data_IF_585308371230
#
_entry.id   IF_585308371230
#
_cell.length_a   1.000
_cell.length_b   1.000
_cell.length_c   1.000
_cell.angle_alpha   90.00
_cell.angle_beta   90.00
_cell.angle_gamma   90.00
#
_symmetry.space_group_name_H-M   'P 1'
#
loop_
_entity.id
_entity.type
_entity.pdbx_description
1 polymer ?
#
# COMPACT_ATOMS: atom_id res chain seq x y z
N UNK A 1 13.97 -34.82 7.10
CA UNK A 1 12.48 -33.85 6.78
C UNK A 1 13.16 -32.30 6.59
N UNK A 2 13.40 -32.09 5.29
CA UNK A 2 13.88 -30.85 5.03
C UNK A 2 12.68 -30.16 5.31
N UNK A 3 13.13 -28.70 6.72
CA UNK A 3 12.23 -27.85 7.10
C UNK A 3 12.17 -26.80 6.85
N UNK A 4 12.93 -26.70 5.42
CA UNK A 4 12.76 -25.24 4.68
C UNK A 4 11.49 -25.05 3.86
N UNK A 5 11.02 -23.67 4.14
CA UNK A 5 9.87 -23.07 3.16
C UNK A 5 10.15 -23.37 2.29
N UNK A 6 8.48 -23.47 1.85
CA UNK A 6 8.66 -24.46 0.04
C UNK A 6 8.43 -23.11 -0.74
N UNK A 7 9.33 -22.23 -0.80
CA UNK A 7 9.30 -20.75 -1.85
C UNK A 7 8.82 -21.42 -2.75
N UNK A 8 9.54 -22.44 -3.65
CA UNK A 8 8.99 -22.89 -4.88
C UNK A 8 7.75 -22.49 -5.31
N UNK A 9 6.77 -24.05 -4.44
CA UNK A 9 5.45 -23.57 -5.15
C UNK A 9 4.62 -22.61 -5.06
N UNK A 10 5.06 -22.02 -3.40
CA UNK A 10 4.81 -20.14 -3.46
C UNK A 10 4.94 -19.29 -4.75
N UNK A 11 5.94 -19.57 -5.45
CA UNK A 11 6.49 -18.61 -6.14
C UNK A 11 5.96 -19.01 -7.86
N UNK A 12 5.42 -19.92 -7.83
CA UNK A 12 4.48 -20.89 -9.22
C UNK A 12 3.02 -20.47 -8.90
N UNK A 13 2.65 -20.26 -7.62
CA UNK A 13 1.54 -19.90 -7.90
C UNK A 13 1.17 -17.95 -8.30
N UNK A 14 2.64 -17.55 -8.34
CA UNK A 14 2.66 -16.12 -8.45
C UNK A 14 3.16 -16.13 -10.03
N UNK A 15 3.64 -16.58 -10.78
CA UNK A 15 4.68 -16.88 -12.09
C UNK A 15 3.69 -17.39 -12.48
N UNK A 16 2.43 -16.64 -13.21
CA UNK A 16 1.58 -16.65 -14.62
C UNK A 16 0.36 -15.36 -14.26
N UNK A 17 1.07 -14.45 -16.00
CA UNK A 17 0.72 -13.93 -16.16
C UNK A 17 -0.82 -13.13 -15.27
N UNK A 18 -1.56 -14.14 -16.09
CA UNK A 18 -3.02 -14.33 -15.61
C UNK A 18 -3.45 -14.28 -13.45
N UNK A 19 -2.77 -14.61 -13.30
CA UNK A 19 -2.54 -14.51 -11.21
C UNK A 19 -1.95 -13.25 -10.63
N UNK A 20 -0.76 -13.25 -11.77
CA UNK A 20 -0.20 -11.47 -11.26
C UNK A 20 -1.33 -10.86 -11.45
N UNK A 21 -1.87 -10.87 -12.93
CA UNK A 21 -2.88 -9.50 -13.20
C UNK A 21 -4.51 -9.59 -11.91
N UNK A 22 -4.61 -11.12 -11.74
CA UNK A 22 -5.51 -10.77 -10.44
C UNK A 22 -5.61 -10.30 -8.81
N UNK A 23 -4.23 -10.87 -9.07
CA UNK A 23 -3.73 -10.32 -7.92
C UNK A 23 -3.69 -8.71 -7.41
N UNK A 24 -2.79 -8.18 -8.67
CA UNK A 24 -2.62 -6.37 -9.09
C UNK A 24 -4.17 -5.94 -8.56
N UNK A 25 -5.20 -6.62 -9.46
CA UNK A 25 -6.30 -5.61 -9.42
C UNK A 25 -7.45 -6.12 -8.30
N UNK A 26 -6.59 -6.81 -7.58
CA UNK A 26 -7.08 -7.37 -5.43
C UNK A 26 -6.37 -6.22 -4.40
N UNK A 27 -5.14 -5.81 -4.89
CA UNK A 27 -4.54 -4.48 -4.55
C UNK A 27 -4.75 -3.87 -3.56
N UNK A 28 -6.03 -2.89 -3.97
CA UNK A 28 -6.92 -1.65 -2.80
C UNK A 28 -7.45 -2.45 -2.17
N UNK A 29 -7.57 -4.13 -1.98
CA UNK A 29 -8.08 -4.45 -0.83
C UNK A 29 -9.82 -4.86 -1.36
N UNK A 30 -10.31 -4.30 -2.08
CA UNK A 30 -11.64 -4.87 -2.09
C UNK A 30 -11.82 -6.36 -3.02
N UNK A 31 -13.56 -6.62 -1.94
CA UNK A 31 -13.68 -7.91 -2.86
C UNK A 31 -14.14 -7.85 -4.59
N UNK A 32 -13.46 -8.48 -5.71
CA UNK A 32 -14.12 -7.95 -6.86
C UNK A 32 -14.31 -9.75 -7.24
N UNK A 33 -15.82 -9.46 -7.75
CA UNK A 33 -16.91 -10.42 -8.14
C UNK A 33 -15.69 -11.51 -9.70
N UNK A 34 -15.76 -12.58 -9.73
CA UNK A 34 -15.13 -13.38 -10.28
C UNK A 34 -15.26 -13.02 -11.84
N UNK A 35 -16.17 -12.19 -12.35
CA UNK A 35 -16.73 -11.99 -13.70
C UNK A 35 -15.33 -11.01 -14.25
N UNK A 36 -15.68 -9.86 -13.17
CA UNK A 36 -14.57 -8.43 -13.33
C UNK A 36 -13.13 -9.26 -13.34
N UNK A 37 -12.57 -9.96 -12.58
CA UNK A 37 -11.39 -10.46 -12.49
C UNK A 37 -11.01 -11.31 -13.65
N UNK A 38 -12.06 -12.19 -14.42
CA UNK A 38 -12.21 -12.79 -15.29
C UNK A 38 -11.82 -11.60 -16.85
N UNK A 39 -12.69 -10.44 -16.73
CA UNK A 39 -11.88 -9.36 -17.35
C UNK A 39 -10.69 -8.77 -17.69
N UNK A 40 -10.34 -8.75 -16.51
CA UNK A 40 -8.95 -7.74 -16.07
C UNK A 40 -7.73 -8.77 -16.91
N UNK A 41 -8.14 -9.77 -16.52
CA UNK A 41 -7.28 -10.84 -17.04
C UNK A 41 -6.95 -11.46 -17.93
N UNK A 42 -7.94 -10.79 -19.30
CA UNK A 42 -8.69 -11.58 -20.36
C UNK A 42 -8.98 -12.81 -20.97
N UNK A 43 -9.35 -13.58 -19.68
CA UNK A 43 -9.99 -14.95 -19.60
C UNK A 43 -11.24 -15.50 -19.98
N UNK A 44 -11.34 -16.49 -20.54
CA UNK A 44 -12.51 -16.76 -20.26
C UNK A 44 -13.42 -17.38 -18.79
N UNK A 45 -14.60 -17.38 -18.27
CA UNK A 45 -15.45 -17.54 -17.20
C UNK A 45 -14.60 -19.24 -16.58
N UNK A 46 -14.83 -20.07 -17.48
CA UNK A 46 -13.71 -21.52 -17.14
C UNK A 46 -12.29 -21.32 -16.50
N UNK A 47 -11.61 -20.52 -17.64
CA UNK A 47 -9.75 -20.49 -17.24
C UNK A 47 -9.69 -19.78 -15.88
N UNK A 48 -11.05 -18.55 -15.59
CA UNK A 48 -10.53 -17.66 -14.45
C UNK A 48 -11.07 -18.29 -13.16
N UNK A 49 -11.75 -19.34 -13.40
CA UNK A 49 -12.38 -20.04 -12.51
C UNK A 49 -11.50 -20.97 -12.01
N UNK A 50 -10.58 -21.61 -12.80
CA UNK A 50 -9.05 -22.44 -12.23
C UNK A 50 -8.06 -21.90 -12.01
N UNK A 51 -8.20 -20.14 -12.37
CA UNK A 51 -6.91 -19.64 -11.64
C UNK A 51 -7.73 -19.00 -10.27
N UNK A 52 -8.34 -18.80 -9.85
CA UNK A 52 -8.68 -18.18 -8.77
C UNK A 52 -9.16 -19.92 -7.72
N UNK A 53 -9.31 -20.93 -8.53
CA UNK A 53 -9.27 -21.41 -7.21
C UNK A 53 -7.65 -22.05 -7.31
N UNK A 54 -7.03 -22.22 -7.80
CA UNK A 54 -5.64 -22.48 -7.59
C UNK A 54 -5.16 -21.49 -6.18
N UNK A 55 -5.10 -19.86 -6.70
CA UNK A 55 -4.90 -18.71 -5.67
C UNK A 55 -5.69 -19.35 -4.18
N UNK A 56 -6.78 -19.68 -4.33
CA UNK A 56 -7.72 -19.94 -3.12
C UNK A 56 -6.91 -20.64 -2.68
N UNK A 57 -6.45 -22.15 -3.04
CA UNK A 57 -6.42 -23.37 -2.47
C UNK A 57 -4.84 -23.34 -1.77
N UNK A 58 -4.03 -22.27 -2.67
CA UNK A 58 -2.80 -21.78 -2.50
C UNK A 58 -2.70 -20.86 -1.13
N UNK A 59 -4.36 -20.14 -0.33
CA UNK A 59 -3.88 -19.42 0.16
C UNK A 59 -3.73 -17.70 0.03
N UNK A 60 -3.65 -17.50 -1.66
CA UNK A 60 -3.79 -15.99 -1.65
C UNK A 60 -4.60 -15.29 -1.21
N UNK A 61 -5.62 -15.80 -1.58
CA UNK A 61 -7.23 -15.77 -1.82
C UNK A 61 -8.41 -15.87 -0.98
N UNK A 62 -9.11 -14.84 -0.48
CA UNK A 62 -10.51 -15.84 0.44
C UNK A 62 -11.50 -15.55 -0.54
N UNK A 63 -12.47 -15.96 -0.91
CA UNK A 63 -13.42 -16.50 -1.35
C UNK A 63 -15.20 -16.06 -0.68
N UNK A 64 -15.67 -15.27 -0.74
CA UNK A 64 -16.89 -15.09 0.17
C UNK A 64 -17.94 -15.37 -0.94
N UNK A 65 -18.96 -15.84 -0.16
CA UNK A 65 -19.59 -16.16 -1.47
C UNK A 65 -20.92 -15.53 -0.76
N UNK A 66 -22.06 -14.34 -1.95
CA UNK A 66 -23.08 -13.71 -1.72
C UNK A 66 -24.04 -13.79 -2.56
N UNK A 67 -25.28 -14.43 -2.12
CA UNK A 67 -26.33 -15.78 -2.83
C UNK A 67 -25.37 -16.37 -4.00
N UNK A 68 -25.60 -16.46 -5.27
CA UNK A 68 -25.26 -16.50 -6.77
C UNK A 68 -23.92 -16.59 -6.94
N UNK A 69 -23.64 -14.86 -6.57
CA UNK A 69 -22.30 -14.56 -6.70
C UNK A 69 -21.08 -14.76 -5.77
N UNK A 70 -19.69 -15.17 -6.68
CA UNK A 70 -18.56 -15.38 -5.57
C UNK A 70 -17.58 -13.89 -5.86
N UNK A 71 -17.18 -13.36 -4.84
CA UNK A 71 -16.42 -12.32 -4.49
C UNK A 71 -15.10 -12.75 -3.98
N UNK A 72 -14.05 -12.25 -4.58
CA UNK A 72 -12.62 -12.57 -4.27
C UNK A 72 -11.78 -11.21 -3.33
N UNK A 73 -10.93 -11.53 -2.58
CA UNK A 73 -10.00 -10.67 -2.19
C UNK A 73 -8.98 -11.24 -1.42
N UNK A 74 -7.66 -10.43 -1.64
CA UNK A 74 -6.68 -11.13 -1.20
C UNK A 74 -6.71 -11.98 0.58
N UNK A 75 -6.23 -12.60 0.60
CA UNK A 75 -6.39 -13.37 2.38
C UNK A 75 -5.82 -12.58 3.30
N UNK A 76 -4.80 -12.27 2.93
CA UNK A 76 -4.12 -10.94 4.10
C UNK A 76 -3.28 -10.12 3.38
N UNK A 77 -2.52 -9.63 4.46
CA UNK A 77 -1.54 -8.72 4.03
C UNK A 77 -0.39 -9.14 3.34
N UNK A 78 -0.29 -10.54 3.93
CA UNK A 78 0.92 -10.75 3.34
C UNK A 78 1.37 -11.35 2.09
N UNK A 79 0.27 -11.51 1.68
CA UNK A 79 0.07 -11.69 0.08
C UNK A 79 0.62 -10.64 -0.42
N UNK A 80 -0.41 -9.34 0.02
CA UNK A 80 -0.40 -7.67 -0.73
C UNK A 80 1.59 -7.58 -0.32
N UNK A 81 2.13 -7.62 0.36
CA UNK A 81 4.00 -7.66 0.66
C UNK A 81 4.40 -8.42 -0.57
N UNK A 82 4.01 -9.56 -0.75
CA UNK A 82 5.10 -10.22 -1.82
C UNK A 82 4.81 -9.53 -2.87
N UNK A 83 3.43 -9.10 -3.63
CA UNK A 83 3.09 -8.45 -4.80
C UNK A 83 3.71 -7.15 -5.10
N UNK A 84 3.68 -6.46 -3.89
CA UNK A 84 4.44 -5.28 -3.59
C UNK A 84 6.13 -4.90 -3.74
N UNK A 85 6.13 -6.22 -3.02
CA UNK A 85 8.11 -6.32 -3.22
C UNK A 85 8.46 -6.77 -4.56
N UNK A 86 7.45 -7.44 -5.03
CA UNK A 86 7.65 -7.94 -6.76
C UNK A 86 7.89 -6.77 -8.14
N UNK A 87 6.52 -5.49 -7.33
CA UNK A 87 6.43 -4.74 -8.31
C UNK A 87 7.91 -3.58 -8.42
N UNK A 88 9.10 -3.58 -7.98
CA UNK A 88 9.80 -2.49 -8.16
C UNK A 88 10.84 -3.18 -9.26
N UNK A 89 10.96 -4.19 -9.59
CA UNK A 89 11.27 -5.13 -10.05
C UNK A 89 10.64 -5.21 -11.92
N UNK A 90 9.59 -5.31 -11.59
CA UNK A 90 8.86 -5.65 -12.45
C UNK A 90 9.12 -3.95 -13.77
N UNK A 91 9.44 -4.39 -15.19
CA UNK A 91 10.00 -3.83 -16.03
C UNK A 91 8.76 -3.31 -16.71
N UNK A 92 8.17 -1.84 -16.46
CA UNK A 92 7.27 -1.94 -17.74
C UNK A 92 7.78 -1.68 -19.13
N UNK A 93 6.85 -2.98 -19.75
CA UNK A 93 7.15 -3.38 -20.94
C UNK A 93 6.32 -1.95 -21.50
N UNK A 94 7.85 -1.07 -22.18
CA UNK A 94 6.74 0.10 -23.03
C UNK A 94 5.95 -0.78 -24.27
N UNK A 95 4.97 -0.77 -23.89
CA UNK A 95 3.92 -0.31 -25.43
C UNK A 95 2.47 -0.36 -24.73
N UNK A 96 2.73 1.17 -24.40
CA UNK A 96 1.88 1.78 -23.75
C UNK A 96 1.81 3.54 -23.24
N UNK A 97 2.17 4.38 -24.04
CA UNK A 97 2.59 5.91 -23.58
C UNK A 97 0.80 5.50 -23.20
N UNK A 98 0.38 6.27 -21.34
CA UNK A 98 -0.77 6.04 -20.90
C UNK A 98 -0.61 7.74 -21.55
N UNK A 99 -1.89 8.33 -22.00
CA UNK A 99 -2.34 9.05 -21.94
C UNK A 99 -2.48 10.19 -20.79
N UNK A 100 -2.31 11.12 -20.02
CA UNK A 100 -2.51 11.30 -18.75
C UNK A 100 -3.74 10.95 -17.67
N UNK A 101 -4.22 9.40 -17.65
CA UNK A 101 -5.03 9.47 -17.05
C UNK A 101 -4.67 9.38 -15.59
N UNK A 102 -6.38 10.29 -15.18
CA UNK A 102 -6.13 11.25 -13.47
C UNK A 102 -5.46 9.55 -12.51
N UNK A 103 -4.59 9.89 -12.19
CA UNK A 103 -4.12 8.54 -10.72
C UNK A 103 -5.36 7.90 -9.94
N UNK A 104 -5.47 6.47 -10.33
CA UNK A 104 -6.43 5.60 -9.69
C UNK A 104 -6.58 6.00 -7.79
N UNK A 105 -7.31 6.13 -7.37
CA UNK A 105 -7.24 6.32 -6.16
C UNK A 105 -6.48 5.87 -5.07
N UNK A 106 -6.35 4.25 -5.39
CA UNK A 106 -5.22 3.90 -4.48
C UNK A 106 -3.76 4.19 -5.04
N UNK A 107 -3.95 4.96 -5.87
CA UNK A 107 -2.15 5.70 -6.12
C UNK A 107 -1.86 7.26 -5.53
N UNK A 108 -2.98 7.50 -5.43
CA UNK A 108 -3.35 9.04 -4.67
C UNK A 108 -2.91 9.03 -3.23
N UNK A 109 -3.37 7.98 -2.07
CA UNK A 109 -3.81 7.86 -0.79
C UNK A 109 -3.97 6.18 -0.58
N UNK A 110 -3.42 5.82 0.32
CA UNK A 110 -3.71 4.38 0.44
C UNK A 110 -2.39 4.09 2.47
N UNK A 111 -2.94 2.97 2.43
CA UNK A 111 -2.59 2.77 3.65
C UNK A 111 -1.25 1.33 2.88
N UNK A 112 -0.06 1.69 3.34
CA UNK A 112 0.91 0.44 3.13
C UNK A 112 1.34 -0.41 4.16
N UNK A 113 -0.05 -1.13 5.15
CA UNK A 113 -0.26 -2.02 6.00
C UNK A 113 -0.55 -0.93 6.71
N UNK A 114 -0.01 -0.04 7.76
CA UNK A 114 -0.61 0.37 8.66
C UNK A 114 -0.04 2.54 8.56
N UNK A 115 0.68 2.37 7.91
CA UNK A 115 1.31 3.93 7.51
C UNK A 115 0.68 4.39 5.96
N UNK A 116 1.14 5.58 5.53
CA UNK A 116 0.30 6.60 4.98
C UNK A 116 1.36 6.22 3.46
N UNK A 117 0.79 5.78 2.06
CA UNK A 117 1.54 5.56 0.71
C UNK A 117 0.83 6.23 -0.27
N UNK A 118 1.50 5.74 -1.38
CA UNK A 118 0.90 6.61 -2.59
C UNK A 118 1.28 7.96 -2.56
N UNK A 119 0.73 8.56 -3.50
CA UNK A 119 1.51 10.14 -3.59
C UNK A 119 1.43 11.02 -2.21
N UNK A 120 0.64 10.79 -1.45
CA UNK A 120 0.38 11.19 0.13
C UNK A 120 1.51 10.59 0.45
N UNK A 121 1.46 9.78 0.45
CA UNK A 121 2.58 9.64 1.49
C UNK A 121 4.32 9.79 1.69
N UNK A 122 4.27 9.82 -0.38
CA UNK A 122 5.40 9.81 -0.66
C UNK A 122 6.03 11.89 -0.59
N UNK A 123 4.63 12.41 -0.28
CA UNK A 123 4.92 14.01 -0.44
C UNK A 123 4.63 14.18 0.60
N UNK A 124 4.09 13.59 1.79
CA UNK A 124 4.53 13.79 2.87
C UNK A 124 6.07 13.24 3.82
N UNK A 125 5.80 12.44 3.03
CA UNK A 125 7.59 12.40 3.72
C UNK A 125 8.55 13.25 2.97
N UNK A 126 8.46 13.55 1.65
CA UNK A 126 9.80 14.62 1.13
C UNK A 126 9.55 15.76 1.87
N UNK A 127 8.25 16.10 2.07
CA UNK A 127 7.71 17.89 2.91
C UNK A 127 8.73 17.84 4.38
N UNK A 128 8.38 16.44 4.89
CA UNK A 128 9.30 16.12 5.90
C UNK A 128 10.68 16.51 6.64
N UNK A 129 11.53 15.73 4.94
CA UNK A 129 13.29 15.78 4.84
C UNK A 129 13.50 16.96 4.11
N UNK A 130 12.45 17.14 3.27
CA UNK A 130 13.23 18.94 2.76
C UNK A 130 12.79 20.01 3.85
N UNK A 131 11.74 19.94 4.95
CA UNK A 131 11.93 20.94 5.82
C UNK A 131 13.07 20.71 7.19
N UNK A 132 13.79 19.65 6.53
CA UNK A 132 14.64 19.30 8.15
C UNK A 132 13.75 18.45 9.26
N UNK A 133 12.68 18.46 9.16
CA UNK A 133 12.17 16.92 10.14
C UNK A 133 12.57 15.72 10.25
N UNK A 134 13.07 15.01 9.20
CA UNK A 134 13.78 13.77 9.00
C UNK A 134 15.00 14.10 8.08
N UNK A 135 16.17 12.88 8.76
CA UNK A 135 17.18 12.72 7.82
C UNK A 135 16.73 11.74 7.30
N UNK A 136 18.03 11.04 6.56
CA UNK A 136 17.76 10.20 5.43
C UNK A 136 19.38 9.37 5.78
N UNK A 137 18.66 7.94 6.38
CA UNK A 137 19.88 7.13 6.54
C UNK A 137 20.02 6.23 5.19
N UNK A 138 20.40 5.10 5.08
CA UNK A 138 20.76 3.71 4.23
C UNK A 138 19.24 2.81 3.87
N UNK A 139 18.99 2.84 4.85
CA UNK A 139 17.75 2.16 5.04
C UNK A 139 16.46 2.59 5.94
N UNK A 140 16.89 3.82 6.56
CA UNK A 140 15.58 4.36 7.69
C UNK A 140 15.27 6.02 7.12
N UNK A 141 14.69 6.28 8.00
CA UNK A 141 14.56 7.91 8.54
C UNK A 141 15.10 8.11 10.01
N UNK A 142 15.95 9.61 9.95
CA UNK A 142 15.92 9.50 11.50
C UNK A 142 15.14 10.92 11.82
N UNK A 143 14.54 11.26 13.28
CA UNK A 143 14.09 12.69 13.78
C UNK A 143 15.21 13.37 13.61
N UNK A 144 15.08 14.71 12.98
CA UNK A 144 15.84 15.81 14.19
C UNK A 144 15.08 16.65 15.07
N UNK A 145 16.19 16.99 15.95
CA UNK A 145 15.59 17.75 16.94
C UNK A 145 14.36 18.40 16.60
N UNK A 146 14.66 19.31 15.45
CA UNK A 146 13.48 20.38 15.39
C UNK A 146 12.30 19.34 14.62
N UNK A 147 12.16 18.11 14.02
CA UNK A 147 11.38 17.11 13.54
C UNK A 147 10.69 16.64 14.96
N UNK A 148 11.49 16.41 15.65
CA UNK A 148 10.48 15.72 17.55
C UNK A 148 10.02 17.02 18.19
N UNK A 149 10.22 18.57 17.74
CA UNK A 149 9.45 19.67 18.01
C UNK A 149 8.05 19.65 17.49
N UNK A 150 8.12 19.66 16.06
CA UNK A 150 7.07 19.73 15.07
C UNK A 150 6.06 18.33 15.21
N UNK A 151 6.66 17.06 15.32
CA UNK A 151 5.74 15.35 15.59
C UNK A 151 4.97 15.89 17.04
N UNK A 152 5.35 16.38 17.85
CA UNK A 152 5.12 16.76 18.87
C UNK A 152 3.78 17.59 19.10
N UNK A 153 4.24 18.76 18.36
CA UNK A 153 2.89 19.64 17.88
C UNK A 153 1.57 19.15 17.16
N UNK A 154 2.33 18.21 16.29
CA UNK A 154 0.77 17.27 15.60
C UNK A 154 0.63 16.44 16.53
N UNK A 155 0.92 15.87 17.88
CA UNK A 155 0.16 15.18 18.61
C UNK A 155 1.06 13.57 18.42
N UNK A 156 2.20 13.43 17.58
CA UNK A 156 3.27 12.59 17.33
C UNK A 156 4.23 12.17 18.45
N UNK A 157 4.15 11.34 19.28
CA UNK A 157 5.58 10.79 19.86
C UNK A 157 6.32 10.49 18.97
N UNK A 158 8.36 11.50 19.12
CA UNK A 158 8.75 11.25 17.87
C UNK A 158 9.88 10.24 18.43
N UNK A 159 9.33 9.36 19.96
CA UNK A 159 10.81 8.74 20.71
C UNK A 159 10.11 7.36 19.92
N UNK A 160 11.60 6.36 19.91
CA UNK A 160 11.12 5.25 20.00
C UNK A 160 10.53 4.05 20.88
N UNK A 161 9.39 3.72 20.58
CA UNK A 161 9.27 3.04 22.15
C UNK A 161 9.97 1.93 22.33
N UNK A 162 10.57 2.17 23.47
CA UNK A 162 11.88 1.43 24.20
C UNK A 162 11.84 -0.25 24.36
N UNK A 163 10.31 -0.30 24.31
CA UNK A 163 10.25 -1.65 24.05
C UNK A 163 9.90 -2.62 23.36
N UNK A 164 9.52 -1.80 21.92
CA UNK A 164 9.04 -2.34 20.91
C UNK A 164 10.11 -3.06 20.04
N UNK A 165 9.85 -4.17 19.45
CA UNK A 165 11.05 -4.70 18.30
C UNK A 165 10.37 -4.34 17.34
N UNK A 166 9.61 -3.34 16.85
CA UNK A 166 9.46 -2.56 15.27
C UNK A 166 10.43 -1.26 15.26
N UNK A 167 10.73 -1.51 13.77
CA UNK A 167 11.69 -0.40 13.57
C UNK A 167 10.90 1.09 13.43
N UNK A 168 11.91 1.82 13.93
CA UNK A 168 10.96 3.56 14.11
C UNK A 168 10.45 4.20 12.83
N UNK A 169 11.38 4.31 12.21
CA UNK A 169 11.11 4.84 10.95
C UNK A 169 11.48 4.78 9.75
N UNK A 170 11.26 3.45 9.18
CA UNK A 170 11.97 2.77 7.81
C UNK A 170 11.23 3.30 6.69
N UNK A 171 12.57 3.43 5.86
CA UNK A 171 12.26 3.78 4.44
C UNK A 171 11.72 2.57 3.63
N UNK A 172 10.04 2.58 3.22
CA UNK A 172 9.21 1.77 2.49
C UNK A 172 8.77 2.19 1.18
N UNK A 173 9.38 1.09 0.21
CA UNK A 173 9.35 1.81 -1.07
C UNK A 173 7.98 1.73 -1.68
N UNK A 174 7.37 3.10 -2.06
CA UNK A 174 6.10 2.82 -2.55
C UNK A 174 6.34 2.30 -4.11
N UNK A 175 5.22 1.33 -4.54
CA UNK A 175 5.33 0.79 -5.86
C UNK A 175 4.92 1.64 -7.13
N UNK A 176 3.68 2.60 -6.50
CA UNK A 176 3.04 3.43 -7.50
C UNK A 176 3.51 4.69 -7.76
N UNK A 177 4.88 5.32 -7.15
CA UNK A 177 5.58 6.36 -7.23
C UNK A 177 6.73 6.18 -7.05
N UNK A 178 7.13 4.94 -6.98
CA UNK A 178 8.61 4.46 -7.18
C UNK A 178 9.77 5.38 -6.24
N UNK A 179 9.24 5.77 -4.87
CA UNK A 179 10.11 6.42 -4.14
C UNK A 179 9.42 6.29 -2.61
N UNK A 180 10.85 6.68 -1.33
CA UNK A 180 10.20 6.10 -0.37
C UNK A 180 9.72 6.61 0.09
N UNK A 181 8.63 6.29 0.68
CA UNK A 181 7.59 6.99 2.25
C UNK A 181 8.05 6.55 3.38
N UNK A 182 7.41 7.12 4.45
CA UNK A 182 8.00 6.80 6.16
C UNK A 182 6.85 5.93 6.45
N UNK A 183 7.77 4.72 6.69
CA UNK A 183 7.18 3.38 7.05
C UNK A 183 7.71 3.62 8.60
N UNK A 184 7.93 1.72 9.11
CA UNK A 184 7.83 2.10 10.69
C UNK A 184 6.78 2.34 11.88
N UNK A 185 7.29 2.47 13.10
CA UNK A 185 6.84 2.87 13.96
C UNK A 185 5.90 4.31 14.20
N UNK A 186 7.12 5.19 13.22
CA UNK A 186 6.46 6.62 13.25
C UNK A 186 5.78 6.69 12.05
N UNK A 187 5.28 6.26 11.13
CA UNK A 187 4.67 6.00 10.14
C UNK A 187 3.24 5.57 10.44
N UNK A 188 2.97 4.64 11.04
CA UNK A 188 1.94 4.46 11.56
C UNK A 188 1.70 5.31 12.78
N UNK A 189 2.08 5.56 13.42
CA UNK A 189 1.72 6.85 14.30
C UNK A 189 1.11 8.13 13.32
N UNK A 190 1.59 8.24 12.25
CA UNK A 190 1.22 9.35 11.51
C UNK A 190 0.25 8.76 11.10
N UNK A 191 -0.04 8.07 10.53
CA UNK A 191 -1.20 7.74 9.91
C UNK A 191 -2.36 7.50 10.49
N UNK A 192 -2.19 7.00 12.08
CA UNK A 192 -3.16 7.09 13.13
C UNK A 192 -4.28 8.75 13.65
N UNK A 193 -2.86 9.59 13.48
CA UNK A 193 -2.88 10.61 13.26
C UNK A 193 -3.61 11.16 12.57
N UNK A 194 -3.26 11.00 11.34
CA UNK A 194 -3.97 12.34 10.13
C UNK A 194 -5.53 11.48 10.18
N UNK A 195 -5.72 9.97 10.92
CA UNK A 195 -7.51 9.67 10.82
C UNK A 195 -8.46 9.96 11.73
N UNK A 196 -7.03 10.48 13.51
CA UNK A 196 -7.92 11.22 14.54
C UNK A 196 -8.42 13.25 13.98
N UNK A 197 -7.60 13.65 13.39
CA UNK A 197 -7.68 14.87 13.04
C UNK A 197 -8.67 15.08 11.90
N UNK A 198 -8.78 13.69 11.51
CA UNK A 198 -10.09 13.65 10.19
C UNK A 198 -9.18 14.05 8.63
N UNK A 199 -7.95 14.15 8.64
CA UNK A 199 -7.40 14.69 7.63
C UNK A 199 -6.92 13.48 6.27
N UNK A 200 -7.63 12.85 6.52
CA UNK A 200 -7.99 11.13 5.96
C UNK A 200 -8.79 10.44 6.57
N UNK A 201 -9.44 9.69 5.70
CA UNK A 201 -10.63 8.87 6.14
C UNK A 201 -10.65 7.88 5.67
N UNK A 202 -10.98 6.57 6.25
CA UNK A 202 -10.52 5.17 5.16
C UNK A 202 -11.72 4.77 4.39
N UNK A 203 -11.74 4.40 3.14
CA UNK A 203 -12.58 4.11 2.55
C UNK A 203 -13.44 2.83 2.53
N UNK A 204 -14.49 2.55 2.81
CA UNK A 204 -15.11 1.00 3.19
C UNK A 204 -14.35 0.08 2.26
N UNK A 205 -14.32 -1.01 2.82
CA UNK A 205 -13.61 -2.34 2.38
C UNK A 205 -12.81 -2.43 1.44
N UNK A 206 -11.50 -1.40 2.19
CA UNK A 206 -9.96 -1.72 1.14
C UNK A 206 -8.68 -0.82 2.02
N UNK A 207 -7.62 -0.62 1.28
CA UNK A 207 -6.65 -0.05 1.40
C UNK A 207 -6.61 1.61 1.41
N UNK A 208 -7.10 2.20 0.35
CA UNK A 208 -7.51 3.53 0.17
C UNK A 208 -7.94 4.20 0.66
N UNK A 209 -7.39 5.40 1.20
CA UNK A 209 -7.90 6.41 2.00
C UNK A 209 -8.46 7.82 0.96
N UNK A 210 -9.30 8.26 1.70
CA UNK A 210 -9.39 10.05 0.92
C UNK A 210 -9.17 10.86 1.95
N UNK A 211 -8.48 11.82 1.13
CA UNK A 211 -8.01 12.59 1.25
C UNK A 211 -9.27 13.74 1.89
N UNK A 212 -9.66 14.47 3.34
CA UNK A 212 -10.70 14.91 3.38
C UNK A 212 -10.55 16.72 2.79
N UNK A 213 -11.46 17.45 3.18
CA UNK A 213 -11.53 18.96 2.64
C UNK A 213 -10.58 19.95 3.32
N UNK A 214 -10.38 19.33 5.10
CA UNK A 214 -9.95 19.68 6.19
C UNK A 214 -8.35 19.25 5.95
N UNK A 215 -7.89 17.86 5.61
CA UNK A 215 -7.03 17.60 5.43
C UNK A 215 -6.25 17.87 4.03
N UNK A 216 -6.50 18.69 2.92
CA UNK A 216 -5.65 19.34 1.91
C UNK A 216 -5.89 20.68 2.26
N UNK A 217 -6.47 21.85 3.06
CA UNK A 217 -6.45 22.94 3.79
C UNK A 217 -4.78 22.71 5.10
N UNK A 218 -5.01 21.57 5.61
CA UNK A 218 -4.06 21.72 6.89
C UNK A 218 -2.71 21.05 6.37
N UNK A 219 -3.00 19.84 5.08
CA UNK A 219 -1.71 19.56 4.47
C UNK A 219 -0.46 20.64 3.76
N UNK A 220 -1.77 21.64 3.41
CA UNK A 220 -1.25 22.92 2.48
C UNK A 220 -0.28 23.54 3.65
N UNK A 221 -1.18 23.86 4.77
CA UNK A 221 -0.63 25.07 5.55
C UNK A 221 0.67 24.53 6.19
N UNK A 222 0.84 23.51 6.88
CA UNK A 222 1.92 22.83 7.37
C UNK A 222 2.55 22.16 6.81
N UNK A 223 2.81 22.10 5.44
CA UNK A 223 3.73 20.96 4.76
C UNK A 223 4.01 21.62 2.95
N UNK A 224 2.51 22.17 2.83
CA UNK A 224 2.78 22.84 1.28
C UNK A 224 2.54 21.74 0.55
N UNK A 225 1.81 20.64 0.73
CA UNK A 225 1.36 19.33 -0.05
C UNK A 225 0.14 20.05 -0.60
N UNK A 226 0.48 19.37 -2.00
CA UNK A 226 -1.37 19.53 -2.87
C UNK A 226 -1.40 18.52 -3.75
N UNK A 227 -2.34 17.83 -3.79
CA UNK A 227 -2.35 16.26 -4.55
C UNK A 227 -3.32 16.80 -5.21
N UNK A 228 -3.11 17.20 -6.94
CA UNK A 228 -3.33 17.91 -7.99
C UNK A 228 -3.09 16.52 -8.53
#
# INVERSE_FOLDING_TARGET
MNTDPDVATVAALIAVPARATILIALMDGRALPAGELARRAALSPQAASAHLNKLTAGGFLLMVSTGRHRYYRLANTEVAQVIEAMMPFARVTAQQTPRPAEPKPIQVARSCYDHLAGRLGVAFTQALVAGGYLTETENDFTVTDHGAGWFRKLGIDPVPATRSRRVFARKCLDWSERRFHLGGALGAAALTRFLELGWVARVPQGRVLRVTHTGQAELWRLLKISLR
#
